data_IF_613495980102
#
_entry.id   IF_613495980102
#
_cell.length_a   1.000
_cell.length_b   1.000
_cell.length_c   1.000
_cell.angle_alpha   90.00
_cell.angle_beta   90.00
_cell.angle_gamma   90.00
#
_symmetry.space_group_name_H-M   'P 1'
#
loop_
_entity.id
_entity.type
_entity.pdbx_description
1 polymer ?
#
# COMPACT_ATOMS: atom_id res chain seq x y z
N UNK A 1 -7.53 -35.98 -4.39
CA UNK A 1 -6.65 -34.61 -4.54
C UNK A 1 -7.88 -33.68 -3.91
N UNK A 2 -8.99 -33.96 -3.75
CA UNK A 2 -10.23 -32.68 -2.96
C UNK A 2 -9.69 -33.26 -1.61
N UNK A 3 -9.31 -34.18 -0.61
CA UNK A 3 -9.35 -34.36 0.38
C UNK A 3 -8.19 -32.89 1.25
N UNK A 4 -6.85 -32.81 0.78
CA UNK A 4 -6.13 -31.96 0.71
C UNK A 4 -6.31 -30.52 0.72
N UNK A 5 -7.49 -30.20 -0.47
CA UNK A 5 -7.88 -28.84 -0.09
C UNK A 5 -8.59 -28.57 0.73
N UNK A 6 -9.38 -29.61 1.01
CA UNK A 6 -10.24 -29.35 2.06
C UNK A 6 -10.14 -28.93 3.58
N UNK A 7 -8.67 -29.95 3.92
CA UNK A 7 -7.59 -29.69 5.18
C UNK A 7 -7.24 -28.60 5.16
N UNK A 8 -6.68 -27.80 4.10
CA UNK A 8 -6.38 -26.83 4.27
C UNK A 8 -7.09 -25.42 4.47
N UNK A 9 -8.25 -25.66 3.67
CA UNK A 9 -9.35 -24.28 3.46
C UNK A 9 -9.62 -24.41 5.42
N UNK A 10 -10.14 -25.31 5.45
CA UNK A 10 -10.23 -25.68 7.23
C UNK A 10 -9.53 -25.30 8.49
N UNK A 11 -8.07 -25.58 7.97
CA UNK A 11 -7.37 -25.37 8.88
C UNK A 11 -7.40 -23.29 8.89
N UNK A 12 -7.41 -22.62 7.92
CA UNK A 12 -7.11 -21.62 7.38
C UNK A 12 -8.32 -20.84 8.31
N UNK A 13 -9.63 -21.52 7.83
CA UNK A 13 -11.07 -21.15 8.49
C UNK A 13 -10.45 -20.99 10.70
N UNK A 14 -10.37 -22.28 10.87
CA UNK A 14 -9.96 -22.37 12.24
C UNK A 14 -9.17 -21.48 13.08
N UNK A 15 -8.01 -20.88 12.36
CA UNK A 15 -6.91 -19.95 12.40
C UNK A 15 -7.14 -18.64 12.48
N UNK A 16 -7.92 -18.37 11.41
CA UNK A 16 -8.90 -17.03 11.12
C UNK A 16 -10.09 -16.78 12.40
N UNK A 17 -10.91 -17.98 13.06
CA UNK A 17 -11.47 -17.89 14.07
C UNK A 17 -11.01 -17.74 15.36
N UNK A 18 -9.92 -18.63 15.02
CA UNK A 18 -9.05 -18.55 16.79
C UNK A 18 -8.48 -17.22 16.86
N UNK A 19 -8.14 -16.10 15.83
CA UNK A 19 -7.63 -14.79 15.88
C UNK A 19 -8.64 -13.98 16.54
N UNK A 20 -9.68 -14.05 15.59
CA UNK A 20 -11.18 -13.58 15.86
C UNK A 20 -11.07 -13.56 17.44
N UNK A 21 -11.54 -14.24 17.82
CA UNK A 21 -12.26 -15.02 19.59
C UNK A 21 -10.74 -14.64 20.27
N UNK A 22 -9.72 -14.38 19.65
CA UNK A 22 -8.25 -13.52 20.74
C UNK A 22 -8.36 -12.24 20.89
N UNK A 23 -9.08 -11.95 19.52
CA UNK A 23 -9.38 -10.52 19.25
C UNK A 23 -10.18 -9.64 20.24
N UNK A 24 -11.38 -10.48 20.46
CA UNK A 24 -13.18 -9.96 20.60
C UNK A 24 -12.47 -10.34 22.24
N UNK A 25 -11.72 -11.66 22.43
CA UNK A 25 -11.53 -11.70 24.00
C UNK A 25 -10.28 -10.29 24.40
N UNK A 26 -9.02 -9.95 24.04
CA UNK A 26 -8.06 -8.64 24.21
C UNK A 26 -8.65 -7.67 24.16
N UNK A 27 -9.65 -7.33 23.28
CA UNK A 27 -10.58 -6.23 23.48
C UNK A 27 -11.73 -5.41 24.48
N UNK A 28 -12.25 -6.93 24.75
CA UNK A 28 -13.10 -6.52 25.44
C UNK A 28 -14.55 -5.68 24.95
N UNK A 29 -15.77 -6.63 25.46
CA UNK A 29 -17.14 -5.69 24.50
C UNK A 29 -17.38 -4.54 25.49
N UNK A 30 -16.86 -3.98 26.40
CA UNK A 30 -17.02 -2.81 27.25
C UNK A 30 -15.98 -2.06 26.39
N UNK A 31 -15.18 -2.08 26.14
CA UNK A 31 -14.15 -0.88 25.29
C UNK A 31 -14.59 -0.62 23.98
N UNK A 32 -14.91 -1.94 23.25
CA UNK A 32 -15.42 -1.50 21.37
C UNK A 32 -16.94 -0.41 22.02
N UNK A 33 -17.62 -0.81 22.99
CA UNK A 33 -18.52 0.04 23.33
C UNK A 33 -18.25 1.67 23.41
N UNK A 34 -17.45 1.94 24.47
CA UNK A 34 -16.28 2.91 24.92
C UNK A 34 -16.23 3.48 23.86
N UNK A 35 -15.39 3.07 22.55
CA UNK A 35 -14.60 3.62 21.53
C UNK A 35 -15.58 3.65 20.25
N UNK A 36 -16.55 3.32 19.96
CA UNK A 36 -17.31 3.12 19.33
C UNK A 36 -17.41 4.47 18.07
N UNK A 37 -17.14 5.56 18.64
CA UNK A 37 -17.22 7.14 18.54
C UNK A 37 -15.49 7.67 17.55
N UNK A 38 -14.60 6.72 18.71
CA UNK A 38 -13.55 6.98 18.39
C UNK A 38 -12.77 6.39 16.95
N UNK A 39 -13.49 4.78 17.19
CA UNK A 39 -13.40 4.48 15.93
C UNK A 39 -13.28 5.07 14.36
N UNK A 40 -14.81 5.43 14.59
CA UNK A 40 -15.14 5.47 13.35
C UNK A 40 -14.30 7.18 12.85
N UNK A 41 -14.37 8.25 13.94
CA UNK A 41 -13.50 9.23 13.76
C UNK A 41 -12.01 8.85 13.32
N UNK A 42 -11.33 7.97 13.59
CA UNK A 42 -9.97 8.08 13.61
C UNK A 42 -10.12 7.25 12.25
N UNK A 43 -10.73 6.55 12.39
CA UNK A 43 -11.11 5.26 10.74
C UNK A 43 -11.21 6.64 9.69
N UNK A 44 -11.79 7.65 10.23
CA UNK A 44 -12.21 8.58 8.66
C UNK A 44 -10.68 9.41 8.75
N UNK A 45 -9.88 9.69 10.05
CA UNK A 45 -8.95 10.44 9.93
C UNK A 45 -7.74 9.85 8.99
N UNK A 46 -7.57 8.52 9.08
CA UNK A 46 -6.69 6.99 9.00
C UNK A 46 -7.38 7.05 7.43
N UNK A 47 -8.27 7.18 6.96
CA UNK A 47 -8.51 6.57 5.00
C UNK A 47 -7.74 8.19 4.56
N UNK A 48 -8.74 9.10 5.50
CA UNK A 48 -8.24 10.36 4.52
C UNK A 48 -6.62 10.52 4.56
N UNK A 49 -5.40 10.40 5.40
CA UNK A 49 -4.24 10.53 5.19
C UNK A 49 -3.93 9.44 4.17
N UNK A 50 -4.43 7.98 4.47
CA UNK A 50 -3.77 6.91 3.30
C UNK A 50 -4.31 7.39 1.71
N UNK A 51 -5.62 7.84 1.79
CA UNK A 51 -6.15 7.84 0.32
C UNK A 51 -5.51 9.00 -0.27
N UNK A 52 -5.12 10.27 0.45
CA UNK A 52 -4.79 11.61 -0.37
C UNK A 52 -3.13 11.22 -0.19
N UNK A 53 -2.07 10.22 0.50
CA UNK A 53 -0.46 10.33 0.29
C UNK A 53 -1.02 9.24 -1.00
N UNK A 54 -1.70 8.31 -0.84
CA UNK A 54 -1.95 7.48 -2.10
C UNK A 54 -1.91 7.52 -3.37
N UNK A 55 -2.65 8.53 -3.10
CA UNK A 55 -3.46 9.61 -4.96
C UNK A 55 -2.27 10.18 -5.33
N UNK A 56 -1.65 11.00 -4.49
CA UNK A 56 -0.31 11.43 -5.16
C UNK A 56 0.85 10.50 -5.60
N UNK A 57 0.98 9.70 -4.67
CA UNK A 57 1.83 8.36 -4.97
C UNK A 57 1.47 7.76 -6.38
N UNK A 58 0.14 7.45 -6.69
CA UNK A 58 0.10 7.05 -7.66
C UNK A 58 0.66 7.94 -9.14
N UNK A 59 -0.30 9.36 -8.90
CA UNK A 59 -0.53 10.12 -9.65
C UNK A 59 1.19 10.53 -10.50
N UNK A 60 1.81 10.65 -9.06
CA UNK A 60 3.75 10.63 -9.42
C UNK A 60 4.56 9.16 -10.26
N UNK A 61 4.41 8.52 -9.23
CA UNK A 61 4.89 7.27 -9.49
C UNK A 61 4.26 6.56 -10.87
N UNK A 62 2.94 6.41 -10.79
CA UNK A 62 3.04 5.48 -12.47
C UNK A 62 3.93 6.40 -13.20
N UNK A 63 3.39 8.01 -14.06
CA UNK A 63 4.04 8.53 -14.59
C UNK A 63 5.74 8.52 -14.56
N UNK A 64 5.88 8.41 -13.55
CA UNK A 64 7.48 8.37 -12.87
C UNK A 64 8.23 7.03 -13.45
N UNK A 65 7.67 6.09 -13.33
CA UNK A 65 7.78 4.54 -13.49
C UNK A 65 7.75 3.76 -15.10
N UNK A 66 6.83 4.78 -15.72
CA UNK A 66 6.76 4.91 -17.07
C UNK A 66 7.53 5.56 -17.80
N UNK A 67 8.05 6.95 -17.33
CA UNK A 67 9.60 7.85 -18.28
C UNK A 67 10.51 7.29 -18.05
N UNK A 68 10.79 6.26 -16.59
CA UNK A 68 12.04 5.82 -16.64
C UNK A 68 12.19 4.22 -17.32
N UNK A 69 10.91 3.84 -18.03
CA UNK A 69 11.33 3.00 -18.66
C UNK A 69 11.32 3.06 -20.52
N UNK A 70 11.68 4.56 -20.68
CA UNK A 70 11.85 4.30 -21.37
C UNK A 70 13.19 4.19 -22.55
N UNK A 71 13.55 4.29 -23.49
CA UNK A 71 15.04 3.62 -23.99
C UNK A 71 15.62 4.71 -23.43
N UNK A 72 15.40 6.28 -23.61
CA UNK A 72 15.91 7.50 -23.65
C UNK A 72 16.50 7.72 -22.29
N UNK A 73 15.72 7.24 -21.29
CA UNK A 73 16.02 7.14 -19.88
C UNK A 73 16.54 5.91 -19.41
N UNK A 74 17.33 5.02 -19.67
CA UNK A 74 18.00 3.91 -19.70
C UNK A 74 19.06 4.07 -18.28
N UNK A 75 20.10 4.60 -18.88
CA UNK A 75 21.12 5.55 -18.47
C UNK A 75 20.65 5.93 -16.71
N UNK A 76 19.72 6.74 -16.82
CA UNK A 76 19.45 7.40 -15.49
C UNK A 76 18.56 6.76 -14.84
N UNK A 77 17.72 5.69 -15.13
CA UNK A 77 16.78 5.22 -14.49
C UNK A 77 17.12 4.36 -13.48
N UNK A 78 18.59 3.78 -13.78
CA UNK A 78 19.37 2.68 -13.06
C UNK A 78 19.62 3.57 -11.57
N UNK A 79 20.63 4.52 -11.79
CA UNK A 79 20.48 5.82 -10.68
C UNK A 79 19.76 6.04 -10.01
N UNK A 80 18.31 6.85 -9.97
CA UNK A 80 17.25 6.92 -9.84
C UNK A 80 16.91 5.89 -8.77
N UNK A 81 16.63 4.62 -9.41
CA UNK A 81 16.22 3.40 -8.79
C UNK A 81 17.47 2.94 -7.39
N UNK A 82 19.13 3.34 -7.52
CA UNK A 82 19.72 2.99 -6.41
C UNK A 82 19.07 4.30 -5.55
N UNK A 83 18.91 5.12 -5.76
CA UNK A 83 18.72 6.43 -4.85
C UNK A 83 17.37 5.92 -4.54
N UNK A 84 16.26 5.56 -4.77
CA UNK A 84 14.92 5.19 -4.20
C UNK A 84 15.52 3.73 -3.31
N UNK A 85 16.50 2.61 -3.85
CA UNK A 85 16.72 1.63 -2.23
C UNK A 85 17.41 2.71 -1.68
N UNK A 86 18.60 2.98 -1.29
CA UNK A 86 18.66 3.99 -0.36
C UNK A 86 17.70 4.89 0.23
N UNK A 87 16.83 5.06 -0.13
CA UNK A 87 15.61 5.77 0.83
C UNK A 87 14.81 5.04 1.50
N UNK A 88 14.58 3.63 0.87
CA UNK A 88 13.84 2.58 1.31
C UNK A 88 14.90 2.21 2.60
N UNK A 89 15.74 2.11 2.84
CA UNK A 89 16.16 1.69 4.44
C UNK A 89 16.34 3.04 5.61
N UNK A 90 15.77 4.01 4.92
CA UNK A 90 15.11 5.19 6.19
C UNK A 90 13.74 4.64 6.68
N UNK A 91 14.14 4.55 8.15
CA UNK A 91 13.40 3.89 9.12
C UNK A 91 11.80 5.24 8.94
N UNK A 92 10.88 4.43 8.49
CA UNK A 92 9.40 5.16 8.37
C UNK A 92 9.31 6.09 9.55
N UNK A 93 9.92 6.62 10.73
CA UNK A 93 9.82 6.87 12.08
C UNK A 93 10.77 7.97 11.68
N UNK A 94 11.77 8.03 11.06
CA UNK A 94 12.80 8.92 10.68
C UNK A 94 12.54 9.50 9.62
N UNK A 95 11.44 8.88 8.50
CA UNK A 95 10.71 10.24 7.52
C UNK A 95 9.82 11.21 8.02
N UNK A 96 8.85 10.40 9.18
CA UNK A 96 8.17 11.30 9.74
C UNK A 96 8.61 12.25 10.55
N UNK A 97 9.86 11.88 11.32
CA UNK A 97 10.47 13.11 12.36
C UNK A 97 11.03 14.08 11.53
N UNK A 98 11.36 13.89 9.60
CA UNK A 98 12.34 14.83 9.21
C UNK A 98 11.24 15.51 8.07
N UNK A 99 10.24 15.09 8.12
CA UNK A 99 8.63 15.82 7.32
C UNK A 99 8.21 16.34 8.51
N UNK A 100 8.10 16.54 9.92
CA UNK A 100 7.60 17.38 10.73
C UNK A 100 8.53 18.52 10.92
N UNK A 101 9.80 18.09 10.85
CA UNK A 101 10.98 19.23 11.44
C UNK A 101 10.60 20.22 10.13
N UNK A 102 10.66 19.67 9.03
CA UNK A 102 10.54 20.72 7.94
C UNK A 102 9.06 21.47 7.08
N UNK A 103 8.15 20.87 7.32
CA UNK A 103 6.87 20.99 7.42
C UNK A 103 6.07 21.17 8.19
N UNK A 104 6.08 20.70 9.81
CA UNK A 104 5.43 21.35 10.93
C UNK A 104 4.74 20.16 11.40
N UNK A 105 3.74 20.48 11.84
CA UNK A 105 3.32 19.15 12.97
C UNK A 105 1.36 19.20 12.25
N UNK A 106 1.00 17.95 12.11
CA UNK A 106 -0.08 17.84 11.71
C UNK A 106 -0.08 16.24 10.81
N UNK A 107 -1.22 16.75 9.78
CA UNK A 107 -2.11 15.54 8.70
C UNK A 107 -0.79 15.94 7.47
N UNK A 108 -1.14 17.23 7.25
CA UNK A 108 0.12 17.70 6.30
C UNK A 108 1.76 17.06 5.89
N UNK A 109 2.50 17.00 7.16
CA UNK A 109 3.79 16.05 7.10
C UNK A 109 3.34 14.51 7.01
N UNK A 110 2.56 14.43 7.50
CA UNK A 110 2.10 13.35 7.35
C UNK A 110 1.63 12.43 6.08
N UNK A 111 0.76 13.36 5.67
CA UNK A 111 0.24 12.82 4.28
C UNK A 111 2.04 12.90 2.96
N UNK A 112 3.17 13.43 3.51
CA UNK A 112 4.15 13.57 2.76
C UNK A 112 5.18 12.75 3.06
N UNK A 113 5.14 12.14 4.57
CA UNK A 113 6.12 11.26 4.36
C UNK A 113 5.44 9.35 4.19
N UNK A 114 3.71 8.96 4.28
CA UNK A 114 3.13 8.46 3.59
C UNK A 114 3.16 8.28 2.16
N UNK A 115 2.89 9.44 1.33
CA UNK A 115 3.37 9.45 0.13
C UNK A 115 4.80 9.34 0.13
N UNK A 116 6.45 9.41 0.23
CA UNK A 116 7.00 8.96 -0.11
C UNK A 116 7.58 7.94 0.15
N UNK A 117 6.71 7.38 1.16
CA UNK A 117 7.09 5.37 1.35
C UNK A 117 6.50 4.96 0.49
N UNK A 118 5.34 5.82 -0.28
CA UNK A 118 4.38 4.38 -1.01
C UNK A 118 5.20 4.80 -2.11
N UNK A 119 5.46 6.11 -2.83
CA UNK A 119 6.18 6.06 -3.72
C UNK A 119 7.49 4.94 -4.69
N UNK A 120 7.56 4.62 -3.88
CA UNK A 120 8.92 3.87 -4.16
C UNK A 120 8.20 2.78 -4.82
N UNK A 121 7.65 1.55 -4.28
CA UNK A 121 7.37 0.62 -4.68
C UNK A 121 6.34 1.01 -6.07
N UNK A 122 5.29 1.40 -5.70
CA UNK A 122 4.80 2.42 -7.45
C UNK A 122 5.77 2.66 -8.18
N UNK A 123 6.78 3.24 -7.94
CA UNK A 123 7.78 3.24 -9.32
C UNK A 123 8.94 2.37 -9.68
N UNK A 124 9.04 1.27 -8.81
CA UNK A 124 9.84 0.63 -9.00
C UNK A 124 9.22 -0.31 -10.14
N UNK A 125 7.53 -1.40 -9.73
CA UNK A 125 7.07 -2.08 -10.11
C UNK A 125 6.67 -1.65 -11.59
N UNK A 126 6.16 -0.23 -11.27
CA UNK A 126 6.02 0.33 -12.63
C UNK A 126 7.32 0.34 -13.84
N UNK A 127 8.48 0.63 -13.63
CA UNK A 127 9.61 -0.03 -13.84
C UNK A 127 9.43 -1.05 -14.19
N UNK A 128 9.63 -2.50 -13.71
CA UNK A 128 9.45 -3.28 -13.78
C UNK A 128 8.90 -4.09 -14.73
N UNK A 129 7.51 -3.79 -14.37
CA UNK A 129 6.39 -4.37 -14.91
C UNK A 129 6.49 -3.80 -16.67
N UNK A 130 7.00 -2.86 -17.04
CA UNK A 130 7.04 -2.21 -18.57
C UNK A 130 8.34 -2.98 -19.07
N UNK A 131 9.62 -2.77 -18.43
CA UNK A 131 10.85 -3.55 -18.62
C UNK A 131 10.47 -5.50 -19.02
N UNK A 132 9.59 -5.82 -18.18
CA UNK A 132 9.64 -7.23 -18.20
C UNK A 132 8.37 -7.62 -19.47
N UNK A 133 7.88 -7.03 -20.56
CA UNK A 133 7.06 -6.95 -21.71
C UNK A 133 7.74 -7.98 -22.60
N UNK A 134 7.59 -8.29 -22.95
CA UNK A 134 7.83 -9.52 -24.32
C UNK A 134 8.63 -8.68 -25.16
N UNK A 135 9.62 -8.71 -25.86
CA UNK A 135 10.49 -8.28 -26.85
C UNK A 135 9.66 -8.84 -28.07
N UNK A 136 9.01 -9.37 -27.99
CA UNK A 136 8.34 -10.32 -29.73
C UNK A 136 6.76 -9.41 -29.97
N UNK A 137 6.50 -9.06 -28.64
CA UNK A 137 5.46 -8.49 -28.76
C UNK A 137 5.67 -6.87 -29.10
N UNK A 138 6.38 -6.60 -28.33
CA UNK A 138 6.89 -5.22 -29.22
C UNK A 138 7.25 -4.88 -30.19
N UNK A 139 8.33 -6.33 -31.00
CA UNK A 139 8.52 -6.03 -32.47
C UNK A 139 7.41 -5.91 -33.03
N UNK A 140 6.60 -7.65 -32.63
CA UNK A 140 5.22 -7.11 -33.62
C UNK A 140 4.26 -6.10 -33.72
N UNK A 141 4.06 -5.24 -32.37
CA UNK A 141 3.38 -3.82 -32.20
C UNK A 141 4.25 -2.83 -33.05
N UNK A 142 5.30 -2.88 -33.27
CA UNK A 142 6.09 -2.08 -34.46
C UNK A 142 5.54 -2.53 -35.94
N UNK A 143 5.91 -3.59 -35.87
CA UNK A 143 5.52 -4.19 -37.23
C UNK A 143 4.61 -4.34 -38.03
N UNK A 144 3.60 -3.92 -36.94
CA UNK A 144 2.16 -3.53 -37.95
C UNK A 144 1.72 -1.86 -37.51
N UNK A 145 2.77 -0.98 -37.64
CA UNK A 145 3.06 0.14 -37.24
C UNK A 145 2.28 1.20 -36.43
N UNK A 146 2.36 0.07 -35.22
CA UNK A 146 1.80 1.12 -34.21
C UNK A 146 2.74 2.58 -33.41
N UNK A 147 2.33 3.69 -33.40
CA UNK A 147 2.99 4.68 -32.87
C UNK A 147 3.07 3.95 -30.89
N UNK A 148 4.17 4.87 -30.69
CA UNK A 148 4.69 4.99 -29.16
C UNK A 148 3.39 4.88 -27.89
N UNK A 149 2.30 5.85 -28.15
CA UNK A 149 1.47 6.40 -27.46
C UNK A 149 0.57 4.80 -27.43
N UNK A 150 0.43 4.15 -29.07
CA UNK A 150 -0.79 3.10 -29.23
C UNK A 150 0.22 1.94 -28.43
N UNK A 151 1.26 1.51 -28.62
CA UNK A 151 1.70 0.73 -28.29
C UNK A 151 2.23 0.48 -26.60
N UNK A 152 2.25 2.04 -26.10
CA UNK A 152 2.30 1.60 -24.32
C UNK A 152 0.65 1.75 -23.78
N UNK A 153 -0.09 2.38 -24.54
CA UNK A 153 -1.61 2.16 -24.09
C UNK A 153 -2.86 0.55 -24.66
N UNK A 154 -1.91 -0.03 -25.70
CA UNK A 154 -2.52 -1.08 -26.04
C UNK A 154 -1.83 -2.47 -25.91
N UNK A 155 -0.41 -2.35 -25.34
CA UNK A 155 0.41 -3.60 -25.34
C UNK A 155 1.00 -3.45 -24.50
N UNK A 156 2.14 -2.39 -23.96
CA UNK A 156 2.33 -2.38 -22.83
C UNK A 156 2.19 -2.65 -21.70
N UNK A 157 1.17 -1.16 -21.48
CA UNK A 157 0.57 -1.20 -20.23
C UNK A 157 -0.50 -2.23 -19.68
N UNK A 158 -1.23 -2.65 -20.54
CA UNK A 158 -2.07 -4.18 -20.24
C UNK A 158 -0.97 -5.38 -19.99
N UNK A 159 0.23 -5.91 -20.14
CA UNK A 159 0.73 -7.15 -20.04
C UNK A 159 1.98 -6.34 -18.97
N UNK A 160 2.04 -5.13 -18.50
CA UNK A 160 2.75 -4.85 -17.36
C UNK A 160 1.90 -4.20 -15.75
N UNK A 161 0.35 -4.73 -16.47
CA UNK A 161 -0.75 -4.34 -15.24
C UNK A 161 -0.22 -5.35 -14.12
N UNK A 162 -0.03 -6.24 -14.32
CA UNK A 162 -0.39 -7.66 -13.18
C UNK A 162 0.83 -6.66 -12.04
N UNK A 163 2.38 -6.52 -12.46
CA UNK A 163 3.13 -5.96 -11.70
C UNK A 163 3.06 -4.93 -11.57
N UNK A 164 2.35 -3.81 -12.08
CA UNK A 164 1.93 -2.61 -11.35
C UNK A 164 1.52 -2.64 -10.20
N UNK A 165 0.55 -3.45 -10.37
CA UNK A 165 -0.93 -4.17 -9.44
C UNK A 165 -0.10 -4.43 -8.30
N UNK A 166 0.63 -5.66 -8.31
CA UNK A 166 1.88 -6.05 -7.24
C UNK A 166 2.45 -4.42 -6.32
N UNK A 167 2.89 -3.69 -7.13
CA UNK A 167 3.65 -2.60 -6.68
C UNK A 167 2.54 -1.86 -5.69
N UNK A 168 1.35 -1.16 -6.37
CA UNK A 168 0.17 -0.78 -5.67
C UNK A 168 -0.29 -1.31 -4.49
N UNK A 169 -0.13 -2.38 -4.40
CA UNK A 169 -0.55 -3.10 -3.56
C UNK A 169 0.42 -3.05 -2.04
N UNK A 170 1.56 -3.69 -2.45
CA UNK A 170 2.80 -3.17 -1.43
C UNK A 170 2.96 -2.01 -0.71
N UNK A 171 2.43 -0.65 -1.87
CA UNK A 171 2.72 0.11 -1.33
C UNK A 171 1.45 0.93 -0.23
N UNK A 172 -0.04 0.23 -1.16
CA UNK A 172 -1.35 0.39 0.20
C UNK A 172 -1.14 -0.39 1.53
N UNK A 173 -0.05 -1.81 1.60
CA UNK A 173 0.12 -2.32 2.93
C UNK A 173 1.11 -1.43 3.62
N UNK A 174 2.37 -0.99 3.13
CA UNK A 174 2.77 0.10 3.54
C UNK A 174 2.40 1.12 4.35
N UNK A 175 1.51 1.58 3.61
CA UNK A 175 0.70 2.95 3.57
C UNK A 175 -0.20 2.79 4.82
N UNK A 176 -0.76 1.90 4.87
CA UNK A 176 -1.88 1.96 5.74
C UNK A 176 -1.27 1.41 7.17
N UNK A 177 -0.22 -0.04 7.20
CA UNK A 177 0.38 -0.32 8.22
C UNK A 177 1.15 0.94 9.17
N UNK A 178 1.73 1.66 8.41
CA UNK A 178 2.78 3.23 8.84
C UNK A 178 1.93 4.07 9.22
N UNK A 179 0.93 5.22 9.03
CA UNK A 179 -0.62 5.34 8.93
C UNK A 179 -0.42 5.39 10.64
N UNK A 180 -0.13 4.81 11.14
CA UNK A 180 -0.71 4.63 12.62
C UNK A 180 0.70 5.77 13.50
N UNK A 181 1.29 5.61 12.70
CA UNK A 181 2.84 6.26 13.58
C UNK A 181 2.61 7.88 13.15
N UNK A 182 2.04 8.41 12.06
CA UNK A 182 1.73 9.58 11.88
C UNK A 182 0.76 10.07 13.18
N UNK A 183 0.57 9.91 14.64
CA UNK A 183 -0.03 10.11 15.61
C UNK A 183 1.25 11.17 16.28
N UNK A 184 2.80 10.28 16.48
CA UNK A 184 4.00 10.88 16.78
C UNK A 184 4.01 11.85 16.25
N UNK A 185 3.29 12.44 15.19
CA UNK A 185 3.69 14.09 14.68
C UNK A 185 2.73 14.51 14.64
N UNK A 186 1.51 14.61 15.54
CA UNK A 186 0.14 15.20 15.32
C UNK A 186 -0.71 14.94 14.56
N UNK A 187 -1.03 14.13 14.01
CA UNK A 187 -1.63 13.42 13.13
C UNK A 187 -2.66 12.80 13.50
N UNK A 188 -4.10 13.11 13.39
CA UNK A 188 -5.13 11.94 13.61
C UNK A 188 -5.36 10.30 12.89
N UNK A 189 -4.86 9.40 14.07
CA UNK A 189 -5.23 8.26 12.95
C UNK A 189 -5.39 7.18 13.94
N UNK A 190 -5.63 6.03 13.39
CA UNK A 190 -5.46 4.79 14.97
C UNK A 190 -4.46 4.69 15.89
N UNK A 191 -3.42 5.54 14.86
CA UNK A 191 -2.15 5.66 16.50
C UNK A 191 -2.90 5.96 17.66
N UNK A 192 -3.70 7.23 17.49
CA UNK A 192 -4.47 8.03 18.69
C UNK A 192 -4.92 6.59 19.69
N UNK A 193 -5.35 5.67 19.40
CA UNK A 193 -5.41 4.20 20.68
C UNK A 193 -4.37 3.27 20.76
N UNK A 194 -3.26 3.24 19.84
CA UNK A 194 -2.42 2.67 19.77
C UNK A 194 -1.52 2.88 20.93
N UNK A 195 -1.17 4.09 20.65
CA UNK A 195 0.05 4.69 21.45
C UNK A 195 -0.19 5.07 22.72
N UNK A 196 -1.17 5.85 23.19
CA UNK A 196 -1.78 5.74 24.41
C UNK A 196 -2.19 4.63 25.27
N UNK A 197 -2.72 3.45 24.36
CA UNK A 197 -2.49 2.24 25.16
C UNK A 197 -1.09 1.71 25.63
N UNK A 198 -0.32 1.60 24.55
CA UNK A 198 1.17 1.10 24.97
C UNK A 198 1.97 1.97 25.93
N UNK A 199 1.42 3.12 26.22
CA UNK A 199 2.36 4.03 27.62
C UNK A 199 1.13 4.15 28.70
N UNK A 200 -0.05 3.90 28.64
CA UNK A 200 -0.73 3.61 29.83
C UNK A 200 -1.34 1.91 30.54
N UNK A 201 -0.59 1.15 29.93
CA UNK A 201 -0.60 -0.37 29.66
C UNK A 201 -2.20 -0.70 29.49
N UNK A 202 -3.02 0.31 28.37
CA UNK A 202 -4.10 -0.50 28.40
C UNK A 202 -4.68 -1.44 26.94
N UNK A 203 -4.18 -2.90 27.76
CA UNK A 203 -4.09 -3.19 26.23
C UNK A 203 -5.13 -3.88 25.25
N UNK A 204 -6.13 -3.42 25.78
CA UNK A 204 -7.44 -3.56 25.28
C UNK A 204 -7.65 -2.47 24.26
N UNK A 205 -7.91 -1.40 24.59
CA UNK A 205 -7.64 -0.03 23.18
C UNK A 205 -6.55 -0.09 22.97
N UNK A 206 -5.28 -0.68 22.96
CA UNK A 206 -4.09 -0.77 21.77
C UNK A 206 -4.48 -2.01 21.34
N UNK A 207 -5.02 -3.04 21.19
CA UNK A 207 -5.40 -3.91 20.42
C UNK A 207 -6.06 -3.63 19.44
N UNK A 208 -7.46 -3.36 20.18
CA UNK A 208 -8.52 -2.46 19.37
C UNK A 208 -8.09 -1.42 17.74
N UNK A 209 -7.02 -0.19 18.38
CA UNK A 209 -6.20 0.30 17.21
C UNK A 209 -5.57 -0.43 16.11
N UNK A 210 -4.76 -1.56 16.93
CA UNK A 210 -4.26 -2.16 15.74
C UNK A 210 -4.59 -3.35 15.06
N UNK A 211 -6.07 -3.90 15.39
CA UNK A 211 -6.60 -4.35 14.99
C UNK A 211 -7.44 -3.72 13.64
N UNK A 212 -7.77 -2.91 14.02
CA UNK A 212 -8.79 -1.68 13.32
C UNK A 212 -8.11 -1.50 11.97
N UNK A 213 -6.49 -1.12 12.35
CA UNK A 213 -6.03 -0.79 11.43
C UNK A 213 -5.10 -2.07 10.02
N UNK A 214 -5.06 -3.06 10.97
CA UNK A 214 -5.14 -4.31 10.03
C UNK A 214 -5.92 -4.62 9.12
N UNK A 215 -7.41 -4.73 9.68
CA UNK A 215 -8.31 -4.90 9.30
C UNK A 215 -8.59 -3.81 8.18
N UNK A 216 -8.56 -2.91 7.77
CA UNK A 216 -8.21 -1.81 6.95
C UNK A 216 -7.48 -2.19 5.46
N UNK A 217 -6.14 -2.44 6.17
CA UNK A 217 -5.13 -2.85 5.03
C UNK A 217 -5.38 -3.79 3.82
N UNK A 218 -5.92 -5.63 5.14
CA UNK A 218 -6.85 -6.56 4.55
C UNK A 218 -7.99 -6.14 3.45
N UNK A 219 -8.76 -5.27 4.03
CA UNK A 219 -10.20 -4.88 3.17
C UNK A 219 -9.34 -4.53 1.84
N UNK A 220 -8.40 -3.48 1.73
CA UNK A 220 -8.02 -2.59 0.54
C UNK A 220 -7.33 -3.13 -0.01
N UNK A 221 -6.31 -3.95 0.81
CA UNK A 221 -5.23 -5.18 -0.23
C UNK A 221 -6.72 -6.06 -1.20
N UNK A 222 -7.59 -6.74 -0.49
CA UNK A 222 -8.16 -7.73 -0.98
C UNK A 222 -8.99 -6.96 -2.27
N UNK A 223 -9.60 -5.67 -1.98
CA UNK A 223 -10.17 -4.93 -3.07
C UNK A 223 -8.90 -4.61 -4.13
N UNK A 224 -7.89 -4.46 -3.84
CA UNK A 224 -7.24 -3.78 -5.09
C UNK A 224 -6.68 -5.54 -5.70
N UNK A 225 -6.32 -6.86 -4.89
CA UNK A 225 -6.70 -7.55 -5.49
C UNK A 225 -7.48 -8.54 -6.50
N UNK A 226 -8.82 -8.18 -5.59
CA UNK A 226 -10.33 -7.83 -6.39
C UNK A 226 -10.15 -7.70 -8.22
N UNK A 227 -9.87 -6.34 -8.00
CA UNK A 227 -10.28 -5.10 -9.29
C UNK A 227 -9.22 -5.77 -9.69
N UNK A 228 -7.96 -6.56 -9.37
CA UNK A 228 -7.01 -6.61 -10.64
C UNK A 228 -7.21 -8.13 -11.62
N UNK A 229 -7.72 -8.80 -10.93
CA UNK A 229 -8.39 -10.23 -11.25
C UNK A 229 -9.51 -9.47 -12.70
N UNK A 230 -10.15 -8.55 -11.92
CA UNK A 230 -10.99 -8.34 -13.58
C UNK A 230 -10.74 -7.29 -14.65
N UNK A 231 -9.78 -6.79 -14.29
CA UNK A 231 -8.83 -5.86 -15.66
C UNK A 231 -7.72 -6.56 -16.05
N UNK A 232 -7.44 -7.88 -15.35
CA UNK A 232 -6.66 -8.22 -16.34
C UNK A 232 -7.13 -9.28 -17.49
N UNK A 233 -6.29 -8.85 -18.63
CA UNK A 233 -6.92 -9.27 -19.87
C UNK A 233 -6.32 -11.03 -20.55
N UNK A 234 -6.61 -11.51 -19.19
CA UNK A 234 -5.58 -12.75 -19.62
C UNK A 234 -6.18 -13.74 -18.65
N UNK A 235 -7.48 -13.43 -18.10
CA UNK A 235 -7.81 -14.76 -17.28
C UNK A 235 -9.65 -15.10 -18.35
N UNK A 236 -8.99 -15.52 -19.49
CA UNK A 236 -9.32 -16.64 -20.20
C UNK A 236 -8.99 -17.57 -20.94
#
# INVERSE_FOLDING_TARGET
MHTLTLKRVLGFTIVILLLLALFIWGIGLETLKARQVDLLYLGQRHLMLVFTSMFFALLVGIPSGILLSRPAAKGFAEYVMQIFNVGNTLPPLAVLALAMVIIGIGDTPAIVALFLASLLPIVRNTYAGLCSVPASLIEAANGIGMTKWQRLRQVELPNAWPVMLSGIRIATAINVGTAPLAFLIGAGSYGELIFPGIYLNDFPTLILGATATALFALILDTLLAWFGRRLSPHTV
#
